data_IF_689899398233
#
_entry.id   IF_689899398233
#
_cell.length_a   1.000
_cell.length_b   1.000
_cell.length_c   1.000
_cell.angle_alpha   90.00
_cell.angle_beta   90.00
_cell.angle_gamma   90.00
#
_symmetry.space_group_name_H-M   'P 1'
#
loop_
_entity.id
_entity.type
_entity.pdbx_description
1 polymer ?
#
# COMPACT_ATOMS: atom_id res chain seq x y z
N UNK A 1 17.38 22.30 27.11
CA UNK A 1 17.25 20.90 26.96
C UNK A 1 16.22 20.45 27.24
N UNK A 2 15.10 20.60 26.45
CA UNK A 2 14.00 19.47 26.52
C UNK A 2 14.02 17.92 26.22
N UNK A 3 14.10 17.15 27.37
CA UNK A 3 14.32 16.06 26.70
C UNK A 3 12.68 15.64 25.79
N UNK A 4 12.61 15.52 24.55
CA UNK A 4 11.87 14.52 23.96
C UNK A 4 11.46 13.44 24.82
N UNK A 5 10.57 12.74 25.45
CA UNK A 5 10.38 11.74 25.82
C UNK A 5 10.13 10.95 23.94
N UNK A 6 10.83 10.09 23.95
CA UNK A 6 11.24 9.26 22.68
C UNK A 6 9.97 8.28 23.34
N UNK A 7 8.76 8.20 22.87
CA UNK A 7 7.65 7.50 23.29
C UNK A 7 8.34 5.91 22.83
N UNK A 8 9.22 5.43 23.49
CA UNK A 8 9.71 3.64 23.39
C UNK A 8 8.79 2.75 22.65
N UNK A 9 9.29 2.92 21.31
CA UNK A 9 8.80 1.64 20.39
C UNK A 9 8.14 0.45 21.02
N UNK A 10 6.99 -0.18 20.92
CA UNK A 10 6.66 -1.41 21.63
C UNK A 10 6.08 -2.71 20.16
N UNK A 11 6.05 -3.76 20.35
CA UNK A 11 5.86 -4.98 19.19
C UNK A 11 3.71 -4.87 19.49
N UNK A 12 3.61 -4.77 18.57
CA UNK A 12 1.80 -5.74 18.90
C UNK A 12 1.92 -6.91 18.00
N UNK A 13 2.37 -7.91 18.49
CA UNK A 13 1.89 -9.41 18.09
C UNK A 13 0.89 -9.73 17.74
N UNK A 14 1.15 -9.71 15.81
CA UNK A 14 0.03 -9.88 14.94
C UNK A 14 -0.40 -11.40 15.02
N UNK A 15 0.16 -12.70 15.83
CA UNK A 15 -0.05 -14.06 16.07
C UNK A 15 -1.39 -14.01 16.49
N UNK A 16 -2.15 -14.85 16.30
CA UNK A 16 -3.52 -15.89 16.81
C UNK A 16 -2.91 -16.83 17.32
N UNK A 17 -3.41 -16.90 18.92
CA UNK A 17 -3.29 -17.64 19.80
C UNK A 17 -1.62 -18.39 19.74
N UNK A 18 -0.70 -17.35 19.23
CA UNK A 18 0.90 -17.86 19.47
C UNK A 18 0.99 -18.41 18.06
N UNK A 19 0.24 -18.69 17.15
CA UNK A 19 0.60 -19.24 15.81
C UNK A 19 0.12 -17.61 14.60
N UNK A 20 1.12 -17.51 13.79
CA UNK A 20 1.57 -16.68 12.35
C UNK A 20 0.16 -16.42 11.71
N UNK A 21 -0.63 -15.18 11.33
CA UNK A 21 -1.38 -15.31 10.21
C UNK A 21 -0.97 -14.56 9.36
N UNK A 22 -1.55 -15.84 7.94
CA UNK A 22 -0.52 -15.42 6.47
C UNK A 22 -1.82 -15.14 5.66
N UNK A 23 -3.67 -14.78 6.31
CA UNK A 23 -4.53 -15.15 5.57
C UNK A 23 -4.49 -12.94 5.45
N UNK A 24 -3.90 -12.97 4.10
CA UNK A 24 -4.25 -11.04 3.50
C UNK A 24 -5.22 -10.13 3.91
N UNK A 25 -6.33 -11.38 3.88
CA UNK A 25 -7.97 -10.15 4.22
C UNK A 25 -7.97 -10.26 5.81
N UNK A 26 -7.49 -11.14 6.29
CA UNK A 26 -7.40 -11.10 7.66
C UNK A 26 -6.42 -9.74 8.46
N UNK A 27 -5.10 -10.06 7.95
CA UNK A 27 -3.93 -8.95 7.68
C UNK A 27 -4.75 -7.82 7.89
N UNK A 28 -5.35 -7.35 6.44
CA UNK A 28 -5.69 -6.40 6.03
C UNK A 28 -7.00 -5.56 6.79
N UNK A 29 -7.21 -6.48 7.75
CA UNK A 29 -8.48 -6.07 8.22
C UNK A 29 -8.13 -5.62 9.92
N UNK A 30 -6.82 -5.91 9.92
CA UNK A 30 -6.39 -5.97 11.24
C UNK A 30 -5.65 -5.40 10.95
N UNK A 31 -4.88 -4.37 10.28
CA UNK A 31 -4.08 -3.23 10.25
C UNK A 31 -4.98 -2.41 10.05
N UNK A 32 -6.37 -1.86 9.34
CA UNK A 32 -7.65 -1.44 9.75
C UNK A 32 -7.99 -0.72 11.50
N UNK A 33 -8.52 -2.27 11.78
CA UNK A 33 -8.56 -2.16 13.17
C UNK A 33 -7.41 -1.41 13.84
N UNK A 34 -6.29 -1.89 13.57
CA UNK A 34 -5.51 -1.33 14.95
C UNK A 34 -5.10 0.81 15.05
N UNK A 35 -5.44 0.88 13.58
CA UNK A 35 -5.21 2.43 13.14
C UNK A 35 -6.89 2.94 13.52
N UNK A 36 -7.95 2.41 13.48
CA UNK A 36 -9.13 3.31 13.56
C UNK A 36 -9.59 2.37 14.96
N UNK A 37 -9.46 1.63 15.50
CA UNK A 37 -10.10 1.22 16.93
C UNK A 37 -9.63 0.91 18.19
N UNK A 38 -8.26 0.09 17.84
CA UNK A 38 -7.51 0.17 18.84
C UNK A 38 -7.15 0.75 19.63
N UNK A 39 -7.03 2.05 19.41
CA UNK A 39 -6.74 3.22 19.90
C UNK A 39 -5.64 3.22 21.12
N UNK A 40 -4.75 2.29 20.79
CA UNK A 40 -3.55 2.39 21.51
C UNK A 40 -2.67 3.18 21.62
N UNK A 41 -2.46 4.22 22.39
CA UNK A 41 -1.36 5.41 22.64
C UNK A 41 -0.07 4.97 22.60
N UNK A 42 0.80 5.34 21.56
CA UNK A 42 2.26 5.53 21.77
C UNK A 42 2.44 4.83 20.18
N UNK A 43 3.80 4.78 19.83
CA UNK A 43 4.50 3.97 18.69
C UNK A 43 4.71 2.51 18.26
N UNK A 44 3.56 1.74 17.88
CA UNK A 44 3.23 0.61 17.86
C UNK A 44 4.05 -0.33 16.67
N UNK A 45 4.88 -1.15 16.27
CA UNK A 45 5.60 -1.75 15.46
C UNK A 45 4.55 -2.77 15.27
N UNK A 46 4.10 -3.68 13.89
CA UNK A 46 3.96 -4.96 13.19
C UNK A 46 4.73 -5.33 12.23
N UNK A 47 5.25 -6.52 12.04
CA UNK A 47 5.53 -7.78 11.13
C UNK A 47 4.85 -8.58 11.03
N UNK A 48 4.23 -8.74 9.46
CA UNK A 48 3.53 -10.22 9.44
C UNK A 48 3.96 -10.72 7.86
N UNK A 49 3.54 -11.31 7.74
CA UNK A 49 3.88 -12.27 6.29
C UNK A 49 2.35 -12.58 5.78
N UNK A 50 2.14 -12.79 4.29
CA UNK A 50 0.76 -13.09 3.77
C UNK A 50 1.20 -14.38 2.82
N UNK A 51 0.12 -15.37 2.87
CA UNK A 51 0.21 -15.73 2.03
C UNK A 51 0.18 -14.96 0.33
N UNK A 52 0.04 -15.88 -0.54
CA UNK A 52 0.60 -15.72 -1.95
C UNK A 52 -1.15 -14.72 -2.41
N UNK A 53 -0.99 -13.43 -2.36
CA UNK A 53 -1.82 -12.32 -3.07
C UNK A 53 -1.58 -10.79 -3.87
N UNK A 54 -2.25 -10.28 -4.07
CA UNK A 54 -2.37 -9.07 -4.37
C UNK A 54 -3.13 -7.98 -3.92
N UNK A 55 -2.12 -7.01 -2.98
CA UNK A 55 -3.32 -5.88 -2.92
C UNK A 55 -2.64 -4.64 -3.73
N UNK A 56 -4.13 -4.31 -3.87
CA UNK A 56 -4.42 -3.17 -4.71
C UNK A 56 -4.77 -1.71 -3.88
N UNK A 57 -4.78 -0.61 -4.23
CA UNK A 57 -4.80 0.61 -3.47
C UNK A 57 -6.09 0.53 -3.76
N UNK A 58 -6.99 1.69 -2.49
CA UNK A 58 -8.43 2.07 -2.46
C UNK A 58 -9.03 2.27 -3.66
N UNK A 59 -8.19 3.11 -4.41
CA UNK A 59 -8.71 3.74 -6.06
C UNK A 59 -8.24 2.70 -7.12
N UNK A 60 -7.92 1.59 -7.26
CA UNK A 60 -7.47 1.15 -8.23
C UNK A 60 -8.52 0.17 -8.97
N UNK A 61 -9.18 0.32 -10.53
CA UNK A 61 -9.49 -0.88 -10.76
C UNK A 61 -8.65 -2.34 -11.15
N UNK A 62 -9.63 -3.10 -10.34
CA UNK A 62 -8.90 -4.23 -10.52
C UNK A 62 -8.63 -4.94 -11.42
N UNK A 63 -9.76 -4.93 -12.21
CA UNK A 63 -9.67 -5.49 -13.77
C UNK A 63 -8.44 -4.83 -14.61
N UNK A 64 -8.18 -3.73 -14.71
CA UNK A 64 -7.00 -3.32 -15.11
C UNK A 64 -5.54 -3.25 -14.51
N UNK A 65 -5.81 -3.49 -13.67
CA UNK A 65 -4.53 -3.96 -12.39
C UNK A 65 -3.46 -4.70 -12.55
N UNK A 66 -4.80 -5.96 -12.85
CA UNK A 66 -4.22 -7.46 -12.69
C UNK A 66 -5.08 -8.38 -13.68
N UNK A 67 -3.67 -9.15 -13.81
CA UNK A 67 -4.27 -10.54 -14.07
C UNK A 67 -5.50 -11.15 -13.42
N UNK A 68 -6.61 -11.46 -13.60
CA UNK A 68 -7.50 -12.01 -12.90
C UNK A 68 -7.62 -13.85 -12.91
N UNK A 69 -7.79 -13.80 -13.93
CA UNK A 69 -7.33 -15.62 -14.65
C UNK A 69 -6.44 -16.26 -13.97
N UNK A 70 -5.01 -15.75 -14.07
CA UNK A 70 -3.88 -15.82 -13.34
C UNK A 70 -4.12 -16.24 -11.99
N UNK A 71 -4.57 -15.40 -11.11
CA UNK A 71 -4.80 -14.78 -9.81
C UNK A 71 -5.58 -16.49 -9.56
N UNK A 72 -7.12 -16.70 -10.19
CA UNK A 72 -7.57 -17.67 -9.82
C UNK A 72 -7.33 -19.29 -10.29
N UNK A 73 -6.27 -18.71 -11.00
CA UNK A 73 -5.37 -20.23 -11.59
C UNK A 73 -3.94 -20.52 -10.55
N UNK A 74 -3.77 -19.43 -9.78
CA UNK A 74 -2.59 -19.86 -8.88
C UNK A 74 -3.11 -19.66 -7.53
N UNK A 75 -4.00 -19.58 -7.39
CA UNK A 75 -4.58 -19.37 -5.91
C UNK A 75 -4.08 -18.10 -4.89
N UNK A 76 -4.01 -17.16 -6.01
CA UNK A 76 -3.64 -15.70 -5.56
C UNK A 76 -4.73 -15.18 -4.93
N UNK A 77 -4.77 -14.49 -3.91
CA UNK A 77 -5.96 -13.88 -3.34
C UNK A 77 -5.40 -12.14 -3.40
N UNK A 78 -6.75 -11.72 -4.11
CA UNK A 78 -6.97 -10.19 -4.29
C UNK A 78 -7.26 -9.63 -3.03
N UNK A 79 -6.69 -8.28 -3.05
CA UNK A 79 -7.71 -8.13 -1.23
C UNK A 79 -6.72 -6.36 -1.91
N UNK A 80 -8.40 -5.43 -1.61
CA UNK A 80 -8.08 -4.48 -1.60
C UNK A 80 -8.12 -3.27 -0.32
N UNK A 81 -6.82 -2.36 0.00
CA UNK A 81 -6.37 -2.19 1.21
C UNK A 81 -7.25 -0.22 0.73
N UNK A 82 -7.59 -0.19 2.33
CA UNK A 82 -8.00 1.30 2.63
C UNK A 82 -7.14 2.25 1.90
N UNK A 83 -6.16 2.19 2.12
CA UNK A 83 -4.79 3.43 1.84
C UNK A 83 -5.05 3.32 -0.22
N UNK A 84 -4.34 4.14 -0.32
CA UNK A 84 -4.27 4.74 -1.78
C UNK A 84 -2.89 3.44 -2.23
N UNK A 85 -2.37 4.42 -3.21
CA UNK A 85 -0.87 3.82 -4.47
C UNK A 85 -1.40 2.58 -5.06
N UNK A 86 -0.43 2.40 -5.68
CA UNK A 86 0.00 1.05 -6.81
C UNK A 86 -0.47 -0.16 -6.04
N UNK A 87 -0.84 -1.42 -7.10
CA UNK A 87 -0.81 -2.79 -6.67
C UNK A 87 0.39 -3.20 -6.74
N UNK A 88 0.54 -4.18 -5.80
CA UNK A 88 1.91 -4.72 -4.75
C UNK A 88 1.40 -6.45 -4.63
N UNK A 89 2.27 -7.49 -5.04
CA UNK A 89 2.22 -8.76 -5.23
C UNK A 89 2.97 -8.91 -3.84
N UNK A 90 2.68 -10.03 -2.77
CA UNK A 90 3.05 -10.34 -2.02
C UNK A 90 2.74 -12.17 -1.73
N UNK A 91 3.95 -12.99 -0.94
CA UNK A 91 3.66 -14.47 -0.88
C UNK A 91 4.61 -14.89 0.20
N UNK A 92 4.61 -15.76 0.94
CA UNK A 92 5.85 -16.36 2.01
C UNK A 92 7.11 -15.92 1.83
N UNK A 93 7.69 -14.84 0.84
CA UNK A 93 8.68 -14.63 1.09
C UNK A 93 8.72 -13.19 0.85
N UNK A 94 7.96 -12.11 1.66
CA UNK A 94 7.82 -11.09 1.72
C UNK A 94 7.51 -10.61 3.34
N UNK A 95 7.77 -9.58 3.93
CA UNK A 95 8.10 -9.12 5.09
C UNK A 95 6.64 -7.84 4.65
N UNK A 96 5.60 -7.79 5.25
CA UNK A 96 4.85 -6.44 5.45
C UNK A 96 5.98 -5.79 7.13
N UNK A 97 5.94 -4.70 6.96
CA UNK A 97 5.93 -4.30 8.44
C UNK A 97 5.14 -2.73 8.61
N UNK A 98 4.82 -2.35 9.40
CA UNK A 98 4.06 -0.94 9.63
C UNK A 98 4.01 -0.48 10.73
N UNK A 99 4.24 0.48 11.16
CA UNK A 99 4.65 1.84 12.36
C UNK A 99 2.98 1.95 12.68
N UNK A 100 2.84 1.89 13.74
CA UNK A 100 0.78 1.99 14.22
C UNK A 100 1.42 3.36 15.05
N UNK A 101 1.32 4.07 14.87
CA UNK A 101 1.29 6.09 16.06
C UNK A 101 0.08 6.46 16.32
N UNK A 102 -0.12 6.18 17.29
CA UNK A 102 -1.23 7.06 18.33
C UNK A 102 -1.30 8.04 19.20
N UNK A 103 -1.67 9.26 18.93
CA UNK A 103 -1.55 10.64 19.86
C UNK A 103 -0.46 11.57 18.75
N UNK A 104 0.74 11.18 18.80
CA UNK A 104 1.60 12.15 18.44
C UNK A 104 1.91 11.77 16.75
N UNK A 105 1.37 12.81 15.68
CA UNK A 105 1.35 12.24 14.18
C UNK A 105 2.13 13.68 13.63
N UNK A 106 2.90 13.38 14.26
CA UNK A 106 3.89 14.92 14.24
C UNK A 106 5.02 14.83 12.83
N UNK A 107 5.28 13.63 12.39
CA UNK A 107 6.41 13.15 11.69
C UNK A 107 5.32 12.36 10.45
N UNK A 108 3.94 13.25 10.26
CA UNK A 108 3.54 12.60 8.71
C UNK A 108 3.74 13.41 7.53
N UNK A 109 4.13 12.50 6.68
CA UNK A 109 4.72 12.83 5.80
C UNK A 109 6.66 12.78 5.55
N UNK A 110 6.32 12.05 6.68
CA UNK A 110 8.38 11.77 6.65
C UNK A 110 8.34 10.48 6.81
N UNK A 111 8.64 10.25 5.64
CA UNK A 111 8.93 8.48 5.19
C UNK A 111 10.77 8.35 5.83
N UNK A 112 11.30 8.83 6.08
CA UNK A 112 12.80 8.84 6.72
C UNK A 112 12.54 7.97 7.80
N UNK A 113 11.75 8.85 8.51
CA UNK A 113 11.89 8.82 10.37
C UNK A 113 11.55 7.13 10.30
N UNK A 114 10.46 6.74 9.72
CA UNK A 114 9.51 5.11 9.71
C UNK A 114 10.69 4.55 8.92
N UNK A 115 11.34 4.78 7.99
CA UNK A 115 12.48 3.57 7.32
C UNK A 115 13.54 3.49 8.22
N UNK A 116 13.79 4.28 8.89
CA UNK A 116 15.34 4.68 9.78
C UNK A 116 15.80 3.49 10.02
N UNK A 117 14.69 2.67 11.14
CA UNK A 117 14.37 2.00 12.06
C UNK A 117 14.77 0.09 11.06
N UNK A 118 14.40 0.30 10.14
CA UNK A 118 14.47 -0.53 9.01
C UNK A 118 15.87 -0.55 8.42
N UNK A 119 16.36 0.38 8.14
CA UNK A 119 17.62 0.44 7.04
C UNK A 119 18.41 0.14 8.36
N UNK A 120 18.62 0.45 9.64
CA UNK A 120 19.32 0.42 10.61
C UNK A 120 19.88 -1.27 11.37
N UNK A 121 18.33 -1.41 10.86
CA UNK A 121 18.33 -3.09 11.34
C UNK A 121 19.41 -3.82 10.13
N UNK A 122 18.50 -3.79 8.96
CA UNK A 122 19.02 -3.76 7.58
C UNK A 122 20.81 -4.29 7.51
N UNK A 123 21.53 -3.09 7.74
CA UNK A 123 22.72 -2.58 8.30
C UNK A 123 23.46 -3.45 9.25
N UNK A 124 22.75 -3.53 10.51
CA UNK A 124 23.06 -4.28 11.09
C UNK A 124 23.06 -5.85 11.32
N UNK A 125 22.47 -6.15 10.25
CA UNK A 125 22.32 -7.74 9.65
C UNK A 125 23.69 -7.60 8.16
N UNK A 126 24.04 -6.67 8.18
CA UNK A 126 25.45 -6.69 7.11
C UNK A 126 24.89 -6.62 5.74
N UNK A 127 23.81 -5.78 5.74
CA UNK A 127 23.61 -5.53 4.14
C UNK A 127 23.79 -4.12 4.13
N UNK A 128 25.15 -3.45 3.59
CA UNK A 128 25.60 -2.92 2.89
C UNK A 128 24.57 -1.63 1.73
N UNK A 129 24.70 -0.55 1.99
CA UNK A 129 24.56 1.06 1.24
C UNK A 129 22.40 0.95 0.77
N UNK A 130 21.91 0.36 2.00
CA UNK A 130 20.42 0.27 2.21
C UNK A 130 19.92 1.82 2.34
N UNK A 131 19.34 2.67 1.72
CA UNK A 131 19.02 3.78 1.86
C UNK A 131 17.61 4.15 1.56
N UNK A 132 16.94 5.01 2.06
CA UNK A 132 15.61 5.85 1.59
C UNK A 132 15.86 6.54 0.29
N UNK A 133 15.72 6.10 -1.28
CA UNK A 133 15.74 6.84 -2.30
C UNK A 133 14.05 7.39 -2.70
N UNK A 134 14.52 8.14 -3.18
CA UNK A 134 12.68 9.06 -3.47
C UNK A 134 12.03 9.76 -2.59
N UNK A 135 10.53 9.20 -2.39
CA UNK A 135 9.93 9.74 -1.42
C UNK A 135 9.62 8.27 -0.53
N UNK A 136 9.61 7.53 -0.90
CA UNK A 136 9.28 6.15 -0.16
C UNK A 136 10.26 4.77 -0.56
N UNK A 137 10.66 4.63 -1.03
CA UNK A 137 11.54 3.27 -1.45
C UNK A 137 12.44 3.37 -1.12
N UNK A 138 12.71 2.26 -0.35
CA UNK A 138 13.92 1.21 0.34
C UNK A 138 14.86 0.78 -0.72
N UNK A 139 16.36 0.75 -1.15
CA UNK A 139 16.93 0.45 -1.69
C UNK A 139 18.00 -0.24 -1.30
N UNK A 140 18.73 -0.80 -2.11
CA UNK A 140 20.08 -1.32 -2.24
C UNK A 140 20.66 -1.45 -3.46
N UNK A 141 21.82 -0.36 -3.74
CA UNK A 141 22.64 -0.80 -4.81
C UNK A 141 21.40 -0.37 -6.19
N UNK A 142 20.50 0.45 -6.06
CA UNK A 142 19.64 1.34 -6.53
C UNK A 142 18.27 0.45 -7.09
N UNK A 143 18.01 -0.71 -6.37
CA UNK A 143 17.76 -1.72 -6.88
C UNK A 143 16.29 -1.81 -5.58
N UNK A 144 15.17 -1.28 -5.71
CA UNK A 144 13.99 -1.79 -5.16
C UNK A 144 13.84 -2.33 -3.96
N UNK A 145 14.40 -2.38 -2.39
CA UNK A 145 13.82 -4.05 -1.86
C UNK A 145 12.72 -3.61 -0.65
N UNK A 146 11.96 -2.42 -1.05
CA UNK A 146 10.89 -1.95 -0.08
C UNK A 146 9.82 -1.15 -0.75
N UNK A 147 8.78 -0.75 -0.59
CA UNK A 147 7.84 0.51 -0.90
C UNK A 147 6.98 0.96 0.22
N UNK A 148 7.30 2.03 0.95
CA UNK A 148 6.23 2.46 1.86
C UNK A 148 5.13 2.90 1.28
N UNK A 149 4.12 3.17 2.08
CA UNK A 149 2.89 3.78 2.16
C UNK A 149 2.83 4.63 3.84
N UNK A 150 1.56 5.51 3.60
CA UNK A 150 1.57 6.36 4.93
C UNK A 150 0.12 6.24 5.00
N UNK A 151 -0.59 6.36 5.94
CA UNK A 151 -1.94 7.01 5.96
C UNK A 151 -2.27 7.33 7.19
N UNK A 152 -2.84 8.40 7.57
CA UNK A 152 -3.46 8.88 8.63
C UNK A 152 -4.77 9.14 8.95
N UNK A 153 -5.69 8.97 10.21
CA UNK A 153 -7.15 8.69 10.25
C UNK A 153 -6.88 9.59 11.84
N UNK A 154 -7.89 10.68 12.09
CA UNK A 154 -7.76 11.40 13.43
C UNK A 154 -6.46 11.88 13.34
N UNK A 155 -6.40 10.92 15.25
CA UNK A 155 -4.93 11.62 15.67
C UNK A 155 -3.67 10.15 15.67
N UNK A 156 -4.49 8.81 14.44
CA UNK A 156 -3.38 7.95 14.58
C UNK A 156 -3.03 8.04 13.02
N UNK A 157 -2.03 7.14 12.97
CA UNK A 157 -1.28 7.42 11.59
C UNK A 157 -0.28 5.74 11.42
N UNK A 158 -0.60 5.35 10.12
CA UNK A 158 0.09 3.85 9.96
C UNK A 158 1.58 4.09 8.48
N UNK A 159 2.48 3.82 8.90
CA UNK A 159 3.59 4.36 7.92
C UNK A 159 4.52 2.78 7.64
N UNK A 160 4.34 2.21 6.40
CA UNK A 160 4.90 0.54 6.40
C UNK A 160 4.99 0.17 5.50
N UNK A 161 5.73 -0.32 4.93
CA UNK A 161 5.70 -0.76 3.88
C UNK A 161 6.11 -2.40 3.41
N UNK A 162 6.58 -3.00 2.28
CA UNK A 162 6.84 -4.34 1.97
C UNK A 162 8.49 -4.60 2.49
N UNK A 163 9.41 -5.33 2.85
CA UNK A 163 10.78 -6.21 2.89
C UNK A 163 10.37 -7.09 1.78
N UNK A 164 11.35 -6.93 0.56
CA UNK A 164 11.21 -8.19 -0.57
C UNK A 164 12.78 -9.22 0.01
N UNK A 165 11.98 -10.14 0.61
CA UNK A 165 12.79 -11.08 1.32
C UNK A 165 13.86 -11.93 0.36
N UNK A 166 12.55 -12.76 0.06
CA UNK A 166 13.12 -13.83 -0.89
C UNK A 166 11.03 -14.59 -2.05
N UNK A 167 10.93 -13.00 -2.11
CA UNK A 167 9.80 -13.07 -3.21
C UNK A 167 9.62 -12.90 -4.16
N UNK A 168 8.74 -14.65 -4.74
CA UNK A 168 8.93 -14.82 -6.60
C UNK A 168 8.23 -13.43 -7.39
N UNK A 169 9.91 -12.78 -7.47
CA UNK A 169 9.41 -11.72 -8.58
C UNK A 169 9.17 -11.74 -9.72
N UNK A 170 8.92 -13.08 -10.35
CA UNK A 170 8.69 -13.93 -11.11
C UNK A 170 6.64 -14.07 -11.62
N UNK A 171 6.26 -14.45 -10.76
CA UNK A 171 5.25 -14.49 -10.18
C UNK A 171 4.80 -13.01 -10.30
N UNK A 172 4.99 -12.16 -9.67
CA UNK A 172 5.07 -10.69 -9.42
C UNK A 172 4.78 -9.76 -10.75
N UNK A 173 5.85 -10.19 -11.50
CA UNK A 173 5.85 -9.62 -13.20
C UNK A 173 4.65 -10.41 -14.21
N UNK A 174 4.46 -11.40 -13.71
CA UNK A 174 3.00 -11.97 -14.58
C UNK A 174 1.54 -11.84 -14.13
N UNK A 175 1.45 -11.63 -12.55
CA UNK A 175 0.14 -11.58 -12.16
C UNK A 175 -0.18 -9.71 -11.98
N UNK A 176 0.92 -8.82 -11.75
CA UNK A 176 0.58 -7.11 -12.29
C UNK A 176 0.99 -7.00 -13.91
N UNK A 177 -0.58 -5.81 -13.84
CA UNK A 177 -0.62 -5.35 -15.31
C UNK A 177 -0.41 -3.60 -15.12
N UNK A 178 1.14 -3.56 -14.72
CA UNK A 178 1.28 -2.17 -14.83
C UNK A 178 1.58 -1.47 -15.76
N UNK A 179 1.07 0.14 -16.11
CA UNK A 179 0.61 0.81 -17.01
C UNK A 179 2.09 1.05 -17.61
N UNK A 180 2.14 0.69 -18.78
CA UNK A 180 3.39 0.84 -19.68
C UNK A 180 3.99 2.41 -19.79
N UNK A 181 3.24 3.08 -19.58
CA UNK A 181 3.67 4.91 -19.44
C UNK A 181 4.63 4.82 -17.96
N UNK A 182 4.38 4.02 -17.13
CA UNK A 182 4.64 4.63 -15.90
C UNK A 182 5.78 3.36 -15.67
N UNK A 183 6.10 2.57 -16.66
CA UNK A 183 7.19 2.10 -17.04
C UNK A 183 8.45 2.56 -17.53
N UNK A 184 8.11 3.40 -18.66
CA UNK A 184 8.68 4.24 -19.36
C UNK A 184 9.03 5.41 -18.74
N UNK A 185 8.25 6.14 -17.92
CA UNK A 185 8.97 7.17 -17.05
C UNK A 185 9.66 6.75 -16.21
N UNK A 186 10.11 5.76 -15.55
CA UNK A 186 11.04 5.20 -14.67
C UNK A 186 12.27 4.55 -15.58
N UNK A 187 12.15 4.40 -16.73
CA UNK A 187 13.42 3.87 -17.50
C UNK A 187 13.56 2.38 -17.09
N UNK A 188 12.22 1.54 -16.97
CA UNK A 188 12.43 -0.04 -16.43
C UNK A 188 11.72 -0.48 -17.79
N UNK A 189 11.90 -1.77 -18.12
CA UNK A 189 11.06 -2.23 -19.05
C UNK A 189 10.00 -3.18 -18.52
N UNK A 190 9.80 -3.54 -17.45
CA UNK A 190 9.38 -4.79 -16.20
C UNK A 190 9.49 -4.12 -14.91
N UNK A 191 8.23 -4.82 -14.29
CA UNK A 191 8.82 -4.57 -12.87
C UNK A 191 9.97 -5.28 -11.98
N UNK A 192 10.48 -6.63 -12.46
CA UNK A 192 11.11 -7.55 -12.26
C UNK A 192 12.66 -7.12 -11.87
N UNK A 193 12.84 -5.79 -13.09
CA UNK A 193 14.02 -5.36 -13.29
C UNK A 193 14.47 -4.14 -12.26
N UNK A 194 13.82 -3.81 -11.20
CA UNK A 194 13.68 -2.67 -10.88
C UNK A 194 13.80 -3.29 -9.33
N UNK A 195 13.13 -4.27 -9.03
CA UNK A 195 13.46 -4.56 -7.85
C UNK A 195 14.39 -5.98 -7.44
N UNK A 196 14.42 -6.12 -6.15
CA UNK A 196 15.87 -6.92 -5.51
C UNK A 196 14.88 -7.59 -4.31
N UNK A 197 15.81 -9.22 -4.28
CA UNK A 197 15.02 -9.72 -2.47
C UNK A 197 16.59 -9.24 -1.76
N UNK A 198 15.95 -9.43 -0.63
CA UNK A 198 17.62 -9.52 0.28
C UNK A 198 18.41 -10.49 0.63
N UNK A 199 17.36 -11.10 0.59
CA UNK A 199 17.94 -12.99 0.53
C UNK A 199 19.14 -12.90 0.28
N UNK A 200 19.98 -12.86 -0.98
CA UNK A 200 20.74 -12.97 -1.80
C UNK A 200 21.81 -12.36 -1.23
N UNK A 201 21.67 -11.32 -0.30
CA UNK A 201 22.62 -9.97 -0.24
C UNK A 201 23.29 -10.31 1.35
N UNK A 202 22.82 -12.05 2.50
CA UNK A 202 22.61 -12.30 3.33
C UNK A 202 24.12 -13.13 2.96
N UNK A 203 25.27 -12.83 4.14
CA UNK A 203 26.36 -13.82 4.21
C UNK A 203 26.02 -14.75 5.72
N UNK A 204 26.81 -15.93 5.65
CA UNK A 204 27.29 -16.73 6.67
C UNK A 204 25.50 -17.61 7.16
N UNK A 205 25.78 -17.48 8.56
CA UNK A 205 24.07 -17.85 9.21
C UNK A 205 22.96 -17.23 8.93
N UNK A 206 23.07 -16.10 8.21
CA UNK A 206 21.95 -15.75 7.36
C UNK A 206 21.31 -16.25 6.07
N UNK A 207 22.60 -16.22 5.63
CA UNK A 207 21.74 -16.59 4.02
C UNK A 207 20.85 -17.34 3.86
N UNK A 208 20.73 -18.69 4.62
CA UNK A 208 19.72 -19.47 4.88
C UNK A 208 18.57 -19.50 5.05
N UNK A 209 18.13 -18.33 6.34
CA UNK A 209 16.87 -18.10 7.38
C UNK A 209 15.96 -18.21 6.16
N UNK A 210 15.14 -18.96 6.93
CA UNK A 210 13.68 -18.10 6.53
C UNK A 210 12.65 -17.35 6.73
N UNK A 211 12.11 -16.79 5.91
CA UNK A 211 11.00 -15.53 6.05
C UNK A 211 11.07 -14.95 7.69
N UNK A 212 10.55 -16.11 8.11
CA UNK A 212 9.96 -15.88 9.52
C UNK A 212 11.53 -15.80 10.42
N UNK A 213 12.49 -16.95 10.42
CA UNK A 213 13.84 -15.96 10.92
C UNK A 213 14.27 -14.97 10.58
N UNK A 214 13.88 -14.72 9.49
CA UNK A 214 14.64 -13.42 9.05
C UNK A 214 14.01 -12.00 9.81
N UNK A 215 12.87 -12.22 9.76
CA UNK A 215 12.00 -10.98 10.59
C UNK A 215 11.63 -11.62 11.83
N UNK A 216 12.54 -12.28 12.71
CA UNK A 216 12.64 -12.00 13.80
C UNK A 216 14.11 -11.73 14.27
N UNK A 217 15.18 -11.95 13.31
CA UNK A 217 16.37 -11.38 13.20
C UNK A 217 16.11 -9.95 13.12
N UNK A 218 15.03 -9.35 12.57
CA UNK A 218 14.95 -8.09 12.25
C UNK A 218 14.82 -7.44 13.16
N UNK A 219 13.72 -8.02 13.87
CA UNK A 219 12.82 -7.61 15.35
C UNK A 219 13.81 -7.63 16.35
N UNK A 220 15.09 -8.20 16.53
CA UNK A 220 15.81 -8.24 17.52
C UNK A 220 16.86 -7.04 17.11
N UNK A 221 17.22 -6.60 15.58
CA UNK A 221 17.80 -5.33 15.39
C UNK A 221 17.34 -4.05 15.76
N UNK A 222 16.05 -4.00 15.37
CA UNK A 222 15.38 -2.99 15.75
C UNK A 222 15.21 -2.77 17.39
N UNK A 223 14.91 -3.64 18.46
CA UNK A 223 14.64 -3.78 19.40
C UNK A 223 16.03 -3.54 20.41
N UNK A 224 16.82 -3.98 19.78
CA UNK A 224 18.26 -3.89 20.50
C UNK A 224 18.49 -5.07 21.39
N UNK A 225 17.89 -5.98 21.39
CA UNK A 225 17.56 -7.21 22.17
C UNK A 225 18.31 -8.40 21.26
N UNK A 226 18.48 -9.47 22.12
CA UNK A 226 18.92 -10.76 21.32
C UNK A 226 18.06 -11.75 21.93
N UNK A 227 17.09 -11.45 23.09
CA UNK A 227 15.79 -11.93 23.67
C UNK A 227 14.15 -11.19 23.41
N UNK A 228 13.72 -11.97 22.01
CA UNK A 228 12.16 -11.21 21.90
C UNK A 228 11.18 -11.27 22.93
N UNK A 229 11.46 -12.37 23.83
CA UNK A 229 10.30 -12.16 25.05
C UNK A 229 10.90 -10.66 26.09
N UNK A 230 11.88 -10.40 25.88
CA UNK A 230 12.01 -8.95 26.71
C UNK A 230 11.49 -7.94 25.70
N UNK A 231 11.01 -8.25 24.58
CA UNK A 231 10.62 -6.84 23.82
C UNK A 231 9.07 -6.19 24.58
N UNK A 232 8.66 -5.39 25.03
CA UNK A 232 7.61 -4.63 25.14
C UNK A 232 6.65 -4.73 24.29
N UNK A 233 5.12 -5.58 24.62
CA UNK A 233 4.53 -5.79 23.67
C UNK A 233 2.79 -5.83 23.59
N UNK A 234 1.99 -5.70 22.89
CA UNK A 234 0.90 -5.55 23.10
C UNK A 234 0.66 -7.16 21.93
N UNK A 235 0.12 -7.62 23.15
CA UNK A 235 -0.85 -9.33 22.40
C UNK A 235 -1.87 -8.92 22.26
N UNK A 236 -2.83 -9.01 20.94
CA UNK A 236 -4.02 -8.86 20.91
C UNK A 236 -5.15 -10.34 21.73
N UNK A 237 -6.19 -8.97 21.98
CA UNK A 237 -6.90 -10.37 22.91
C UNK A 237 -7.95 -10.96 21.68
N UNK A 238 -8.82 -12.11 22.16
CA UNK A 238 -10.27 -12.47 22.21
C UNK A 238 -11.21 -11.34 21.25
N UNK A 239 -11.04 -10.55 22.08
CA UNK A 239 -12.02 -9.25 21.96
C UNK A 239 -11.51 -8.53 20.59
N UNK A 240 -10.69 -8.04 20.61
CA UNK A 240 -9.71 -7.50 18.98
C UNK A 240 -10.04 -8.36 18.04
N UNK A 241 -9.63 -9.64 18.19
CA UNK A 241 -9.77 -10.78 17.13
C UNK A 241 -11.09 -10.55 17.09
N UNK A 242 -12.31 -11.08 17.61
CA UNK A 242 -13.90 -11.48 17.43
C UNK A 242 -14.24 -10.10 16.45
N UNK A 243 -13.11 -8.31 16.71
CA UNK A 243 -13.81 -7.24 15.96
C UNK A 243 -12.91 -7.30 14.92
N UNK A 244 -11.75 -7.92 14.28
CA UNK A 244 -10.73 -7.83 13.34
C UNK A 244 -11.85 -8.85 12.47
N UNK A 245 -12.37 -10.03 12.92
CA UNK A 245 -13.05 -11.33 12.19
C UNK A 245 -14.40 -10.95 11.80
N UNK A 246 -15.08 -9.49 12.66
CA UNK A 246 -16.97 -9.25 11.99
C UNK A 246 -15.78 -8.60 11.16
N UNK A 247 -15.27 -7.72 10.59
CA UNK A 247 -14.45 -6.97 9.83
C UNK A 247 -14.66 -7.44 8.57
N UNK A 248 -13.55 -8.70 8.57
CA UNK A 248 -14.01 -9.37 7.22
C UNK A 248 -15.04 -10.09 7.27
N UNK A 249 -15.86 -10.17 7.76
CA UNK A 249 -17.01 -10.78 7.62
C UNK A 249 -18.04 -9.58 6.65
N UNK A 250 -17.85 -8.51 7.19
CA UNK A 250 -18.82 -7.25 6.97
C UNK A 250 -18.22 -6.43 5.56
N UNK A 251 -16.60 -6.42 5.74
CA UNK A 251 -16.43 -5.57 4.85
C UNK A 251 -14.85 -6.31 3.47
N UNK A 252 -14.28 -6.45 4.45
CA UNK A 252 -12.83 -7.12 4.00
C UNK A 252 -12.74 -8.46 3.03
N UNK A 253 -14.15 -9.53 3.50
CA UNK A 253 -14.28 -10.64 2.90
C UNK A 253 -15.14 -10.25 1.65
N UNK A 254 -15.49 -9.50 1.34
CA UNK A 254 -16.39 -9.09 0.19
C UNK A 254 -15.63 -8.81 -0.99
N UNK A 255 -16.91 -9.49 -2.26
CA UNK A 255 -15.82 -9.56 -3.29
C UNK A 255 -16.47 -8.06 -3.94
N UNK A 256 -17.35 -7.29 -3.32
CA UNK A 256 -17.46 -5.86 -3.97
C UNK A 256 -16.83 -5.01 -3.59
N UNK A 257 -16.25 -5.32 -2.12
CA UNK A 257 -15.19 -4.56 -2.13
C UNK A 257 -13.52 -4.85 -2.58
N UNK A 258 -13.25 -6.13 -2.69
CA UNK A 258 -11.82 -6.11 -3.56
C UNK A 258 -11.83 -6.00 -4.96
N UNK A 259 -12.65 -6.29 -5.48
CA UNK A 259 -12.65 -6.39 -7.02
C UNK A 259 -13.56 -5.14 -7.20
N UNK A 260 -14.21 -4.55 -6.13
CA UNK A 260 -15.58 -3.10 -6.80
C UNK A 260 -16.12 -3.59 -8.24
N UNK A 261 -17.10 -2.98 -8.23
CA UNK A 261 -17.77 -2.77 -9.73
C UNK A 261 -17.04 -2.38 -10.92
N UNK A 262 -17.44 -3.04 -11.94
CA UNK A 262 -17.18 -2.95 -13.50
C UNK A 262 -18.12 -2.96 -14.41
N UNK A 263 -18.87 -1.74 -13.70
CA UNK A 263 -20.21 -1.26 -15.09
C UNK A 263 -19.30 -0.98 -16.43
N UNK A 264 -19.95 -1.58 -17.13
CA UNK A 264 -19.62 -1.39 -18.28
C UNK A 264 -19.78 -0.14 -18.97
N UNK A 265 -18.34 0.63 -18.71
CA UNK A 265 -18.10 2.11 -19.62
C UNK A 265 -17.66 1.91 -21.16
N UNK A 266 -17.89 2.68 -22.04
CA UNK A 266 -17.98 2.90 -23.35
C UNK A 266 -16.28 3.75 -23.34
N UNK A 267 -15.92 4.36 -22.43
CA UNK A 267 -15.06 5.54 -22.63
C UNK A 267 -13.60 5.04 -21.44
N UNK A 268 -12.58 4.84 -21.87
CA UNK A 268 -11.58 4.59 -20.77
C UNK A 268 -10.16 5.65 -21.36
N UNK A 269 -10.12 6.32 -20.26
CA UNK A 269 -9.04 7.62 -20.57
C UNK A 269 -8.05 7.13 -19.35
N UNK A 270 -6.97 7.12 -20.13
CA UNK A 270 -5.67 6.85 -18.65
C UNK A 270 -4.27 7.82 -19.06
N UNK A 271 -3.99 8.39 -17.80
CA UNK A 271 -2.65 8.91 -18.22
C UNK A 271 -2.00 8.61 -16.85
N UNK A 272 -0.51 8.85 -16.94
CA UNK A 272 0.68 9.13 -15.87
C UNK A 272 1.26 10.36 -15.87
N UNK A 273 0.89 10.85 -14.35
CA UNK A 273 1.43 11.89 -13.99
C UNK A 273 2.62 12.38 -12.75
N UNK A 274 3.90 12.66 -13.25
CA UNK A 274 4.98 12.78 -12.17
C UNK A 274 4.26 12.89 -11.04
N UNK A 275 4.96 12.75 -10.10
CA UNK A 275 4.45 13.44 -8.60
C UNK A 275 2.88 12.83 -7.76
N UNK A 276 2.09 12.43 -9.28
CA UNK A 276 0.70 12.35 -8.89
C UNK A 276 0.25 10.80 -8.96
N UNK A 277 1.02 10.35 -10.16
CA UNK A 277 0.20 8.90 -10.07
C UNK A 277 -0.25 8.80 -11.64
N UNK A 278 -0.51 7.70 -11.62
CA UNK A 278 -1.65 7.29 -12.75
C UNK A 278 -3.14 7.73 -12.35
N UNK A 279 -3.84 8.35 -13.13
CA UNK A 279 -4.86 8.71 -13.37
C UNK A 279 -5.82 8.20 -14.54
N UNK A 280 -6.90 7.28 -14.55
CA UNK A 280 -7.96 7.11 -15.30
C UNK A 280 -9.49 7.65 -14.95
N UNK A 281 -9.81 7.60 -15.82
CA UNK A 281 -11.40 8.11 -15.94
C UNK A 281 -12.00 7.31 -16.65
N UNK A 282 -12.71 6.36 -16.89
CA UNK A 282 -14.05 5.66 -17.28
C UNK A 282 -15.59 6.45 -16.98
N UNK A 283 -16.33 6.26 -18.43
CA UNK A 283 -17.34 6.71 -17.96
C UNK A 283 -18.52 6.53 -19.33
N UNK A 284 -19.57 7.07 -19.52
CA UNK A 284 -20.53 6.96 -20.56
C UNK A 284 -21.40 8.19 -21.10
N UNK A 285 -21.37 8.36 -22.34
CA UNK A 285 -21.91 9.58 -22.67
C UNK A 285 -23.28 9.13 -23.27
N UNK A 286 -24.46 10.06 -22.87
CA UNK A 286 -25.62 9.98 -23.93
C UNK A 286 -26.16 11.47 -24.07
N UNK A 287 -26.47 11.83 -25.50
CA UNK A 287 -27.00 12.76 -25.92
C UNK A 287 -25.92 14.53 -25.66
N UNK A 288 -24.69 13.89 -25.34
CA UNK A 288 -23.64 14.89 -25.07
C UNK A 288 -22.96 15.34 -24.09
N UNK A 289 -24.00 14.59 -22.71
CA UNK A 289 -24.47 14.11 -21.35
C UNK A 289 -23.67 12.97 -20.61
N UNK A 290 -22.62 13.33 -19.68
CA UNK A 290 -21.57 12.42 -18.78
C UNK A 290 -23.15 11.51 -18.35
N UNK A 291 -23.34 10.55 -18.61
CA UNK A 291 -24.52 9.61 -17.17
C UNK A 291 -23.85 8.91 -16.46
N UNK A 292 -22.53 8.27 -16.51
CA UNK A 292 -22.02 7.52 -15.61
C UNK A 292 -20.07 8.39 -15.65
N UNK A 293 -19.94 8.18 -14.60
CA UNK A 293 -18.59 8.56 -14.43
C UNK A 293 -17.65 7.74 -13.47
N UNK A 294 -16.03 7.25 -13.58
CA UNK A 294 -15.42 6.82 -12.14
C UNK A 294 -14.14 7.19 -12.61
N UNK A 295 -13.83 7.32 -11.41
CA UNK A 295 -12.32 7.66 -11.41
C UNK A 295 -11.45 6.85 -10.66
N UNK A 296 -10.32 6.28 -11.64
CA UNK A 296 -9.58 5.41 -10.78
C UNK A 296 -8.53 5.85 -10.90
N UNK A 297 -6.76 4.89 -10.17
CA UNK A 297 -5.61 5.63 -10.14
C UNK A 297 -4.93 5.11 -9.12
N UNK A 298 -3.52 5.11 -9.03
CA UNK A 298 -2.55 4.91 -7.46
C UNK A 298 -2.49 6.04 -6.89
N UNK A 299 -3.02 7.51 -6.61
CA UNK A 299 -3.47 8.23 -6.13
C UNK A 299 -3.02 8.23 -4.83
N UNK A 300 -2.49 8.54 -3.77
CA UNK A 300 -2.02 8.31 -2.31
C UNK A 300 -3.14 8.71 -1.56
N UNK A 301 -3.97 10.05 -1.65
CA UNK A 301 -4.87 10.62 -1.35
C UNK A 301 -6.31 10.98 -1.90
N UNK A 302 -6.65 11.77 -1.25
CA UNK A 302 -8.00 12.22 -1.51
C UNK A 302 -9.38 10.86 -1.69
N UNK A 303 -10.63 11.84 -2.48
CA UNK A 303 -11.61 11.03 -2.32
C UNK A 303 -12.29 11.25 -3.85
N UNK A 304 -11.56 10.48 -4.64
CA UNK A 304 -12.13 10.85 -6.47
C UNK A 304 -13.23 10.59 -6.41
N UNK A 305 -14.62 9.58 -5.82
CA UNK A 305 -15.87 9.64 -5.32
C UNK A 305 -16.77 11.13 -5.71
N UNK A 306 -15.92 12.34 -5.60
CA UNK A 306 -16.87 13.51 -5.21
C UNK A 306 -16.59 13.82 -6.40
N UNK A 307 -15.41 13.82 -7.13
CA UNK A 307 -15.41 13.90 -8.59
C UNK A 307 -15.69 13.20 -9.67
N UNK A 308 -16.04 11.98 -9.17
CA UNK A 308 -17.62 11.13 -9.92
C UNK A 308 -18.90 11.56 -10.01
N UNK A 309 -19.40 12.32 -8.46
CA UNK A 309 -20.71 12.80 -8.68
C UNK A 309 -20.61 13.77 -8.87
N UNK A 310 -19.56 15.02 -8.94
CA UNK A 310 -19.74 16.02 -9.61
C UNK A 310 -19.48 16.43 -10.83
N UNK A 311 -19.25 15.10 -11.89
CA UNK A 311 -19.19 15.12 -13.45
C UNK A 311 -20.68 14.47 -14.42
N UNK A 312 -21.17 13.69 -13.18
CA UNK A 312 -22.44 13.00 -14.11
C UNK A 312 -23.95 14.26 -14.31
N UNK A 313 -24.06 14.01 -15.09
CA UNK A 313 -24.88 15.69 -15.35
C UNK A 313 -24.00 16.49 -16.03
N UNK A 314 -23.01 16.65 -16.24
CA UNK A 314 -21.75 17.55 -17.30
C UNK A 314 -22.31 17.60 -18.46
N UNK A 315 -22.14 18.37 -19.24
CA UNK A 315 -22.08 18.43 -20.73
C UNK A 315 -20.54 17.98 -21.52
N UNK A 316 -20.26 17.03 -21.95
CA UNK A 316 -19.15 16.51 -22.55
C UNK A 316 -18.38 17.60 -23.75
N UNK A 317 -18.30 18.54 -22.85
CA UNK A 317 -17.54 19.57 -23.76
C UNK A 317 -16.55 20.42 -22.70
N UNK A 318 -15.15 21.17 -23.36
CA UNK A 318 -14.59 21.77 -22.39
C UNK A 318 -15.07 21.98 -21.09
N UNK A 319 -15.72 22.84 -21.04
CA UNK A 319 -16.75 23.80 -20.36
C UNK A 319 -17.07 23.14 -19.38
N UNK A 320 -18.04 22.04 -19.55
CA UNK A 320 -18.67 21.44 -18.87
C UNK A 320 -17.72 20.33 -17.60
N UNK A 321 -16.85 19.60 -18.42
CA UNK A 321 -15.67 18.52 -17.90
C UNK A 321 -14.84 19.64 -16.96
N UNK A 322 -14.64 21.12 -17.73
CA UNK A 322 -14.16 21.66 -16.22
C UNK A 322 -14.56 21.88 -15.36
N UNK A 323 -16.48 22.22 -15.41
CA UNK A 323 -17.15 22.81 -14.49
C UNK A 323 -17.07 21.43 -13.22
N UNK A 324 -17.66 20.44 -13.83
CA UNK A 324 -17.21 19.15 -12.93
C UNK A 324 -15.66 18.74 -11.99
N UNK A 325 -15.17 19.18 -12.80
CA UNK A 325 -13.57 18.83 -11.97
C UNK A 325 -13.41 19.63 -10.94
N UNK A 326 -13.82 21.12 -11.03
CA UNK A 326 -14.09 21.87 -10.34
C UNK A 326 -15.15 21.98 -8.88
N UNK A 327 -15.96 21.27 -9.24
CA UNK A 327 -17.07 21.16 -8.10
C UNK A 327 -16.99 20.05 -7.54
N UNK A 328 -16.10 18.84 -7.81
CA UNK A 328 -15.47 18.13 -7.32
C UNK A 328 -14.60 18.00 -6.51
N UNK A 329 -13.65 19.10 -6.78
CA UNK A 329 -12.77 19.51 -6.29
C UNK A 329 -11.41 18.59 -6.28
N UNK A 330 -10.89 18.74 -7.44
CA UNK A 330 -10.29 17.83 -8.36
C UNK A 330 -8.73 17.75 -7.34
N UNK A 331 -8.15 19.04 -7.05
CA UNK A 331 -6.50 18.73 -6.61
C UNK A 331 -6.49 18.65 -5.28
N UNK A 332 -7.65 18.09 -4.43
CA UNK A 332 -8.15 17.33 -3.34
C UNK A 332 -8.05 16.07 -3.44
N UNK A 333 -8.59 15.41 -4.28
CA UNK A 333 -9.26 14.33 -4.56
C UNK A 333 -8.49 13.75 -5.72
N UNK A 334 -7.38 14.50 -6.50
CA UNK A 334 -7.11 13.56 -7.53
C UNK A 334 -5.48 14.22 -7.30
N UNK A 335 -5.46 15.38 -7.20
CA UNK A 335 -3.85 15.27 -6.97
C UNK A 335 -3.87 17.07 -7.57
N UNK A 336 -2.83 17.67 -7.16
CA UNK A 336 -2.26 19.26 -7.84
C UNK A 336 -1.73 18.96 -9.54
N UNK A 337 -2.78 19.06 -10.07
CA UNK A 337 -2.26 19.36 -11.77
C UNK A 337 -2.95 19.97 -12.63
N UNK A 338 -2.67 20.39 -13.32
CA UNK A 338 -3.50 21.65 -14.46
C UNK A 338 -4.74 21.33 -14.56
N UNK A 339 -5.78 21.81 -14.76
CA UNK A 339 -7.27 21.28 -14.92
C UNK A 339 -6.80 20.77 -16.66
N UNK A 340 -6.42 21.69 -17.34
CA UNK A 340 -6.18 21.49 -19.20
C UNK A 340 -6.13 19.95 -19.39
N UNK A 341 -4.93 19.64 -18.17
CA UNK A 341 -4.21 18.40 -18.62
C UNK A 341 -5.42 17.12 -18.62
N UNK A 342 -5.79 17.26 -17.49
CA UNK A 342 -7.57 16.75 -16.66
C UNK A 342 -8.39 16.70 -17.93
N UNK A 343 -8.82 17.56 -18.75
CA UNK A 343 -9.62 18.37 -19.31
C UNK A 343 -9.14 17.36 -20.83
N UNK A 344 -8.26 17.81 -21.10
CA UNK A 344 -7.68 17.27 -22.61
C UNK A 344 -7.54 15.64 -22.24
N UNK A 345 -7.46 15.11 -21.15
CA UNK A 345 -7.28 13.59 -20.93
C UNK A 345 -8.43 12.90 -21.67
N UNK A 346 -9.86 13.87 -20.87
CA UNK A 346 -11.17 13.34 -20.50
C UNK A 346 -11.52 13.25 -22.39
N UNK A 347 -11.61 14.71 -23.11
CA UNK A 347 -11.73 14.92 -24.65
C UNK A 347 -11.06 14.05 -25.52
N UNK A 348 -9.88 13.42 -25.36
CA UNK A 348 -9.25 13.01 -26.13
C UNK A 348 -8.53 11.44 -26.04
#
# INVERSE_FOLDING_TARGET
MNKEEDLSMFFIDTSRHGQAVYDPIVNQSLDNYLINDLALEGHGLIMYINAPCVIIGKNQNAYAEVDLDYLEKNDITLVRRTGGGGAVYQDYGNIVFENIVVGDTSHYGDFSYYAQPIIDALTALGIEGVQLKGRNDIVVDDLKISGMSMVKVENALAAGGTLLYDLDTQQAGRVLTPNQDKLKTKGVKSVDKRVSNLKPLLKGDLADLSTEAFKEALLKKIFHTEDLDSIQRYTLTDEDWAIIDQRVADFYGKDEWNYGSNPGFHYYKTAYYPGVGTVAFNFNISDGVITDFKTYGDMSFGQPDQVDQAMIGKTYDQDGIAAGLKAGNYQDNIGKLAIEDLVSLILN
#
